data_IF_919141697903
#
_entry.id   IF_919141697903
#
_cell.length_a   1.000
_cell.length_b   1.000
_cell.length_c   1.000
_cell.angle_alpha   90.00
_cell.angle_beta   90.00
_cell.angle_gamma   90.00
#
_symmetry.space_group_name_H-M   'P 1'
#
loop_
_entity.id
_entity.type
_entity.pdbx_description
1 polymer ?
#
# COMPACT_ATOMS: atom_id res chain seq x y z
N UNK A 1 9.67 18.96 8.89
CA UNK A 1 9.93 17.80 8.19
C UNK A 1 8.61 17.23 9.86
N UNK A 2 9.11 17.62 11.18
CA UNK A 2 8.01 17.11 11.94
C UNK A 2 6.86 17.62 11.91
N UNK A 3 6.81 18.16 11.58
CA UNK A 3 4.52 18.99 12.07
C UNK A 3 4.18 18.42 10.88
N UNK A 4 3.91 17.44 9.60
CA UNK A 4 3.53 16.83 9.00
C UNK A 4 3.72 15.13 9.06
N UNK A 5 4.92 14.85 10.07
CA UNK A 5 4.97 13.65 10.45
C UNK A 5 3.85 13.13 11.47
N UNK A 6 3.76 14.34 12.30
CA UNK A 6 3.14 14.59 13.85
C UNK A 6 1.80 14.72 13.43
N UNK A 7 1.29 15.32 12.29
CA UNK A 7 0.24 15.14 12.19
C UNK A 7 -0.97 13.54 11.41
N UNK A 8 0.16 13.01 10.93
CA UNK A 8 -0.17 11.64 10.45
C UNK A 8 -0.11 10.99 11.85
N UNK A 9 0.96 10.86 12.39
CA UNK A 9 0.50 10.00 13.90
C UNK A 9 -0.27 10.17 14.79
N UNK A 10 -0.50 11.68 14.99
CA UNK A 10 -1.24 12.51 15.99
C UNK A 10 -2.61 12.44 15.60
N UNK A 11 -3.02 12.73 14.52
CA UNK A 11 -4.29 12.71 14.41
C UNK A 11 -5.10 11.40 13.74
N UNK A 12 -6.36 11.57 14.13
CA UNK A 12 -7.33 10.38 13.63
C UNK A 12 -6.99 10.13 12.17
N UNK A 13 -7.34 11.04 11.19
CA UNK A 13 -6.69 11.47 9.86
C UNK A 13 -5.82 10.86 9.49
N UNK A 14 -4.81 11.03 10.33
CA UNK A 14 -3.26 10.83 9.93
C UNK A 14 -3.37 8.81 9.79
N UNK A 15 -3.80 8.79 10.75
CA UNK A 15 -3.37 7.27 10.67
C UNK A 15 -4.24 6.34 9.39
N UNK A 16 -5.46 6.79 9.40
CA UNK A 16 -6.51 6.40 7.86
C UNK A 16 -5.57 6.34 6.79
N UNK A 17 -5.25 7.51 6.76
CA UNK A 17 -3.83 7.99 5.52
C UNK A 17 -2.81 6.63 5.81
N UNK A 18 -1.88 6.88 6.86
CA UNK A 18 -0.83 5.50 6.66
C UNK A 18 -1.49 4.37 6.42
N UNK A 19 -2.77 3.75 6.67
CA UNK A 19 -3.04 2.64 6.26
C UNK A 19 -3.21 2.70 4.74
N UNK A 20 -4.17 3.97 4.41
CA UNK A 20 -4.32 3.43 2.63
C UNK A 20 -3.09 3.93 2.37
N UNK A 21 -1.92 4.02 2.46
CA UNK A 21 -0.55 4.65 1.68
C UNK A 21 -0.04 2.83 2.03
N UNK A 22 -0.19 2.19 3.21
CA UNK A 22 0.37 0.76 3.51
C UNK A 22 -0.56 -0.13 2.00
N UNK A 23 -1.58 0.16 2.40
CA UNK A 23 -2.43 -0.11 1.85
C UNK A 23 -2.27 -0.67 -0.14
N UNK A 24 -2.23 0.69 -0.49
CA UNK A 24 -1.58 0.49 -2.20
C UNK A 24 -0.60 0.21 -2.44
N UNK A 25 0.42 0.67 -1.77
CA UNK A 25 1.31 -0.26 -1.72
C UNK A 25 2.06 -2.05 -1.38
N UNK A 26 0.96 -2.45 -0.53
CA UNK A 26 0.94 -3.85 -0.61
C UNK A 26 -0.08 -4.02 -1.80
N UNK A 27 -1.17 -3.65 -1.96
CA UNK A 27 -1.82 -3.77 -3.47
C UNK A 27 -1.23 -3.55 -4.44
N UNK A 28 -0.12 -2.87 -4.53
CA UNK A 28 0.56 -2.57 -6.10
C UNK A 28 1.62 -4.16 -6.15
N UNK A 29 2.25 -4.46 -5.18
CA UNK A 29 2.90 -5.35 -4.96
C UNK A 29 2.49 -6.62 -5.31
N UNK A 30 1.31 -6.77 -4.75
CA UNK A 30 0.11 -8.00 -4.61
C UNK A 30 -0.06 -8.19 -5.63
N UNK A 31 -0.82 -7.15 -6.96
CA UNK A 31 -0.83 -7.15 -8.00
C UNK A 31 0.43 -7.28 -9.53
N UNK A 32 1.15 -6.85 -9.14
CA UNK A 32 2.38 -7.01 -9.98
C UNK A 32 2.31 -8.49 -9.96
N UNK A 33 2.76 -9.10 -8.23
CA UNK A 33 3.38 -10.46 -8.26
C UNK A 33 2.14 -11.22 -8.92
N UNK A 34 0.37 -10.77 -8.78
CA UNK A 34 -0.10 -11.86 -9.16
C UNK A 34 -0.46 -11.32 -10.89
N UNK A 35 -0.07 -10.88 -11.86
CA UNK A 35 -0.01 -10.75 -13.14
C UNK A 35 1.43 -11.26 -13.58
N UNK A 36 2.32 -11.31 -13.11
CA UNK A 36 3.94 -12.00 -12.83
C UNK A 36 3.26 -13.82 -13.11
N UNK A 37 2.69 -13.96 -11.87
CA UNK A 37 2.31 -15.61 -11.64
C UNK A 37 1.02 -15.75 -12.76
N UNK A 38 0.44 -14.76 -13.03
CA UNK A 38 -0.71 -15.31 -14.51
C UNK A 38 0.49 -15.77 -15.63
N UNK A 39 1.02 -14.51 -15.73
CA UNK A 39 2.21 -15.04 -17.04
C UNK A 39 3.02 -15.94 -17.19
N UNK A 40 3.13 -16.50 -16.15
CA UNK A 40 4.18 -17.25 -15.80
C UNK A 40 3.62 -18.61 -16.00
N UNK A 41 2.72 -18.51 -15.92
CA UNK A 41 1.59 -20.04 -15.78
C UNK A 41 0.27 -20.16 -17.10
N UNK A 42 0.61 -19.89 -18.02
CA UNK A 42 -0.54 -19.61 -18.76
C UNK A 42 -1.01 -21.17 -19.10
N UNK A 43 -1.06 -22.22 -18.27
CA UNK A 43 -2.00 -23.57 -18.36
C UNK A 43 -3.07 -23.87 -17.21
N UNK A 44 -3.61 -22.50 -16.38
CA UNK A 44 -4.40 -22.54 -15.19
C UNK A 44 -5.78 -21.96 -16.31
#
# INVERSE_FOLDING_TARGET
MDVVLNLLFTHPIGLLSLFTILFIIGMAIYLVSWFKKKMDNPEE
#
